data_IF_262102995555
#
_entry.id   IF_262102995555
#
_cell.length_a   1.000
_cell.length_b   1.000
_cell.length_c   1.000
_cell.angle_alpha   90.00
_cell.angle_beta   90.00
_cell.angle_gamma   90.00
#
_symmetry.space_group_name_H-M   'P 1'
#
loop_
_entity.id
_entity.type
_entity.pdbx_description
1 polymer ?
#
# COMPACT_ATOMS: atom_id res chain seq x y z
N UNK A 1 5.14 13.59 13.21
CA UNK A 1 5.32 12.64 12.08
C UNK A 1 6.57 13.18 10.75
N UNK A 2 7.87 12.35 11.01
CA UNK A 2 8.99 12.86 9.98
C UNK A 2 8.47 12.46 8.85
N UNK A 3 8.78 13.20 7.61
CA UNK A 3 8.50 12.63 6.36
C UNK A 3 10.01 12.15 5.94
N UNK A 4 9.69 11.42 5.16
CA UNK A 4 11.45 10.23 4.65
C UNK A 4 10.88 10.65 3.05
N UNK A 5 12.60 10.86 2.83
CA UNK A 5 12.89 11.51 1.27
C UNK A 5 12.96 9.99 0.21
N UNK A 6 12.63 10.13 -0.93
CA UNK A 6 13.38 8.76 -1.82
C UNK A 6 13.56 10.12 -3.11
N UNK A 7 14.72 9.25 -3.70
CA UNK A 7 14.48 9.61 -5.22
C UNK A 7 14.02 9.06 -6.40
N UNK A 8 13.77 8.61 -7.45
CA UNK A 8 12.24 8.44 -8.52
C UNK A 8 13.13 9.42 -9.70
N UNK A 9 13.83 8.27 -10.63
CA UNK A 9 14.42 9.10 -11.87
C UNK A 9 15.37 10.65 -11.21
N UNK A 10 14.80 11.65 -11.65
CA UNK A 10 15.69 12.62 -11.66
C UNK A 10 15.01 13.45 -10.46
N UNK A 11 14.00 13.25 -9.83
CA UNK A 11 12.84 14.00 -9.01
C UNK A 11 12.91 13.44 -7.52
N UNK A 12 13.01 14.25 -6.62
CA UNK A 12 12.96 13.94 -5.00
C UNK A 12 11.44 14.42 -4.84
N UNK A 13 11.06 13.19 -3.82
CA UNK A 13 10.03 12.93 -3.35
C UNK A 13 10.10 12.92 -1.69
N UNK A 14 9.10 13.09 -0.90
CA UNK A 14 8.77 13.44 0.60
C UNK A 14 7.19 12.31 0.44
N UNK A 15 7.70 11.25 1.14
CA UNK A 15 6.53 10.52 1.69
C UNK A 15 6.11 10.09 3.23
N UNK A 16 5.58 9.91 3.84
CA UNK A 16 4.50 9.01 4.65
C UNK A 16 3.96 8.02 4.66
N UNK A 17 3.42 7.22 5.39
CA UNK A 17 2.29 6.47 5.86
C UNK A 17 1.72 6.22 6.83
N UNK A 18 0.49 6.01 6.87
CA UNK A 18 -0.13 6.32 8.14
C UNK A 18 -1.04 4.70 8.22
N UNK A 19 -1.59 3.76 9.13
CA UNK A 19 -2.20 2.82 9.18
C UNK A 19 -3.09 3.21 10.13
N UNK A 20 -4.77 2.98 9.89
CA UNK A 20 -5.84 2.65 11.12
C UNK A 20 -6.22 1.50 10.69
N UNK A 21 -7.64 1.25 11.39
CA UNK A 21 -8.20 0.44 11.97
C UNK A 21 -9.55 0.75 11.16
N UNK A 22 -10.52 0.31 10.80
CA UNK A 22 -12.26 0.56 10.71
C UNK A 22 -12.67 0.11 12.20
N UNK A 23 -13.57 1.00 12.73
CA UNK A 23 -13.67 0.71 14.05
C UNK A 23 -15.17 -0.43 13.79
N UNK A 24 -15.12 -1.14 14.90
CA UNK A 24 -15.92 -2.60 14.43
C UNK A 24 -16.01 -3.40 13.25
N UNK A 25 -14.73 -3.31 12.42
CA UNK A 25 -15.00 -4.04 11.27
C UNK A 25 -13.28 -4.91 11.27
N UNK A 26 -13.38 -5.97 10.62
CA UNK A 26 -12.10 -6.46 10.15
C UNK A 26 -10.75 -6.03 9.28
N UNK A 27 -10.83 -4.75 9.00
CA UNK A 27 -10.71 -3.86 8.23
C UNK A 27 -9.63 -2.97 8.56
N UNK A 28 -8.25 -3.61 7.60
CA UNK A 28 -6.98 -2.55 8.09
C UNK A 28 -6.96 -1.26 6.87
N UNK A 29 -6.32 -0.05 7.14
CA UNK A 29 -5.93 0.53 6.07
C UNK A 29 -4.84 0.89 6.28
N UNK A 30 -3.98 1.26 5.49
CA UNK A 30 -2.81 1.75 5.23
C UNK A 30 -2.47 2.86 4.04
N UNK A 31 -2.51 4.23 4.29
CA UNK A 31 -2.70 5.10 3.67
C UNK A 31 -1.20 5.45 3.31
N UNK A 32 -0.89 5.66 1.88
CA UNK A 32 0.65 5.96 1.64
C UNK A 32 0.02 7.71 1.22
N UNK A 33 1.17 8.69 1.55
CA UNK A 33 0.50 9.88 0.60
C UNK A 33 2.03 10.24 0.22
N UNK A 34 2.41 10.77 -0.72
CA UNK A 34 3.59 11.12 -1.55
C UNK A 34 3.16 12.92 -1.87
N UNK A 35 4.42 13.78 -1.57
CA UNK A 35 4.89 15.16 -2.30
C UNK A 35 5.81 14.97 -3.20
N UNK A 36 5.63 15.61 -4.30
CA UNK A 36 7.18 15.96 -4.86
C UNK A 36 8.07 17.06 -4.19
N UNK A 37 9.12 17.12 -3.83
CA UNK A 37 9.99 18.09 -2.83
C UNK A 37 9.59 19.51 -3.71
N UNK A 38 9.29 20.86 -2.49
CA UNK A 38 8.66 22.17 -2.74
C UNK A 38 7.45 22.09 -3.64
N UNK A 39 6.26 20.82 -3.75
CA UNK A 39 4.91 21.38 -3.91
C UNK A 39 4.44 20.32 -3.30
N UNK A 40 3.88 21.06 -1.88
CA UNK A 40 3.06 19.73 -1.24
C UNK A 40 1.71 20.14 -1.24
N UNK A 41 1.06 20.75 -1.61
CA UNK A 41 -0.67 21.42 -2.42
C UNK A 41 -1.32 20.22 -2.48
N UNK A 42 -0.51 19.70 -3.72
CA UNK A 42 -1.40 18.55 -4.52
C UNK A 42 -0.74 17.09 -3.98
N UNK A 43 -0.40 16.46 -3.16
CA UNK A 43 -0.48 15.39 -2.27
C UNK A 43 -0.58 14.25 -3.51
N UNK A 44 0.14 13.47 -3.49
CA UNK A 44 -0.55 11.37 -4.35
C UNK A 44 -0.81 10.80 -3.02
N UNK A 45 -2.05 10.26 -3.18
CA UNK A 45 -2.56 9.50 -1.93
C UNK A 45 -3.25 8.20 -2.25
N UNK A 46 -2.49 7.20 -1.47
CA UNK A 46 -2.53 5.77 -1.94
C UNK A 46 -3.46 5.07 -0.70
N UNK A 47 -4.27 4.52 -1.20
CA UNK A 47 -5.15 3.72 -0.13
C UNK A 47 -5.08 2.40 -0.30
N UNK A 48 -4.77 1.38 0.71
CA UNK A 48 -4.56 -0.13 0.79
C UNK A 48 -5.86 -0.51 2.17
N UNK A 49 -7.17 -1.10 1.38
CA UNK A 49 -8.27 -1.31 2.33
C UNK A 49 -7.31 -3.29 2.69
N UNK A 50 -7.40 -3.65 3.49
CA UNK A 50 -6.96 -5.13 3.45
C UNK A 50 -7.46 -6.03 4.67
N UNK A 51 -8.05 -7.06 5.19
CA UNK A 51 -8.36 -7.69 6.23
C UNK A 51 -7.20 -6.97 7.57
N UNK A 52 -7.67 -7.21 9.14
CA UNK A 52 -6.57 -6.79 9.64
C UNK A 52 -6.43 -8.26 10.58
N UNK A 53 -4.92 -8.35 11.34
CA UNK A 53 -4.27 -9.55 11.78
C UNK A 53 -4.60 -8.85 13.54
N UNK A 54 -5.43 -9.48 13.84
CA UNK A 54 -5.16 -9.17 15.37
C UNK A 54 -4.33 -8.28 16.09
N UNK A 55 -3.31 -9.27 16.18
CA UNK A 55 -1.98 -9.22 16.77
C UNK A 55 -1.08 -8.01 15.99
N UNK A 56 -0.82 -8.53 14.49
CA UNK A 56 0.17 -8.04 13.13
C UNK A 56 -0.58 -6.51 13.06
N UNK A 57 -1.76 -6.12 13.37
CA UNK A 57 -2.72 -5.07 12.40
C UNK A 57 -2.75 -5.54 10.55
N UNK A 58 -2.25 -4.08 10.11
CA UNK A 58 -2.65 -4.55 8.79
C UNK A 58 -1.49 -5.05 7.98
N UNK A 59 -1.65 -6.52 7.08
CA UNK A 59 -0.53 -7.29 6.90
C UNK A 59 0.64 -6.45 5.76
N UNK A 60 0.46 -5.92 5.34
CA UNK A 60 0.87 -5.08 4.51
C UNK A 60 2.25 -3.45 4.91
N UNK A 61 1.61 -3.79 6.67
CA UNK A 61 2.71 -2.76 7.24
C UNK A 61 4.10 -3.89 7.79
N UNK A 62 3.61 -4.86 8.36
CA UNK A 62 4.65 -5.88 8.53
C UNK A 62 5.16 -7.26 7.94
N UNK A 63 4.15 -7.44 6.94
CA UNK A 63 4.68 -8.06 5.75
C UNK A 63 3.99 -9.39 5.60
N UNK A 64 3.57 -9.64 4.17
CA UNK A 64 2.99 -10.51 3.73
C UNK A 64 3.30 -11.24 2.64
N UNK A 65 3.09 -12.38 2.48
CA UNK A 65 3.75 -13.55 1.23
C UNK A 65 2.53 -13.06 0.15
N UNK A 66 3.02 -12.45 -1.21
CA UNK A 66 1.93 -12.49 -2.19
C UNK A 66 2.90 -13.63 -3.63
N UNK A 67 2.24 -14.19 -4.09
CA UNK A 67 2.47 -14.85 -4.92
C UNK A 67 2.37 -13.89 -7.03
N UNK A 68 3.75 -14.35 -7.53
CA UNK A 68 3.61 -13.15 -8.89
C UNK A 68 3.01 -14.60 -9.65
N UNK A 69 2.04 -13.92 -10.03
CA UNK A 69 1.25 -15.02 -11.29
C UNK A 69 1.76 -15.33 -12.45
N UNK A 70 2.86 -14.54 -12.77
CA UNK A 70 3.74 -15.32 -13.97
C UNK A 70 4.83 -16.45 -13.74
N UNK A 71 5.47 -15.97 -12.28
CA UNK A 71 6.26 -17.08 -12.41
C UNK A 71 6.06 -18.01 -11.10
N UNK A 72 4.91 -18.20 -10.44
CA UNK A 72 4.20 -18.73 -9.63
C UNK A 72 5.44 -18.42 -8.06
N UNK A 73 6.20 -17.38 -7.88
CA UNK A 73 7.35 -17.40 -7.13
C UNK A 73 6.50 -16.56 -6.11
N UNK A 74 6.78 -17.05 -4.56
CA UNK A 74 5.94 -16.03 -3.91
C UNK A 74 7.06 -15.01 -3.13
N UNK A 75 6.64 -13.61 -2.45
CA UNK A 75 7.75 -12.85 -2.30
C UNK A 75 6.95 -12.19 -0.86
N UNK A 76 7.63 -12.06 -0.42
CA UNK A 76 7.72 -11.39 1.10
C UNK A 76 7.18 -9.34 0.86
N UNK A 77 6.03 -9.25 0.51
CA UNK A 77 5.59 -7.71 0.57
C UNK A 77 5.45 -6.90 1.78
N UNK A 78 6.11 -5.97 1.89
CA UNK A 78 5.97 -4.98 3.12
C UNK A 78 6.07 -3.62 2.71
N UNK A 79 5.04 -2.70 2.88
CA UNK A 79 5.23 -1.28 2.13
C UNK A 79 6.36 -0.30 2.82
N UNK A 80 6.56 -0.72 3.95
CA UNK A 80 7.38 -0.09 4.25
C UNK A 80 9.04 0.09 3.79
N UNK A 81 9.12 -0.69 2.78
CA UNK A 81 10.68 -1.04 2.32
C UNK A 81 10.25 0.09 0.99
N UNK A 82 11.56 0.86 0.92
CA UNK A 82 11.62 1.86 -0.08
C UNK A 82 11.37 1.70 -1.65
N UNK A 83 11.29 0.32 -2.40
CA UNK A 83 10.88 0.05 -3.48
C UNK A 83 9.24 -0.19 -3.91
N UNK A 84 8.68 -0.44 -3.12
CA UNK A 84 7.36 -0.37 -3.13
C UNK A 84 6.63 1.49 -2.79
N UNK A 85 7.42 2.26 -2.57
CA UNK A 85 7.02 3.95 -2.71
C UNK A 85 7.37 3.86 -4.28
N UNK A 86 8.63 3.68 -4.31
CA UNK A 86 8.98 3.77 -5.69
C UNK A 86 8.23 3.13 -7.22
N UNK A 87 7.93 1.68 -6.83
CA UNK A 87 6.82 1.19 -7.53
C UNK A 87 5.13 2.32 -7.29
N UNK A 88 4.94 2.27 -6.39
CA UNK A 88 4.00 3.52 -6.05
C UNK A 88 3.92 4.60 -7.14
N UNK A 89 5.17 5.48 -7.16
CA UNK A 89 5.43 7.10 -7.72
C UNK A 89 5.28 6.60 -9.16
N UNK A 90 6.28 5.34 -9.93
CA UNK A 90 5.96 5.43 -11.18
C UNK A 90 4.74 4.98 -11.89
N UNK A 91 3.56 3.96 -11.14
CA UNK A 91 2.52 4.01 -11.20
C UNK A 91 1.55 4.86 -11.53
N UNK A 92 1.90 5.52 -10.39
CA UNK A 92 1.10 7.28 -10.75
C UNK A 92 1.02 8.03 -11.81
N UNK A 93 2.79 8.16 -12.00
CA UNK A 93 2.86 8.71 -13.41
C UNK A 93 2.83 8.42 -14.50
N UNK A 94 2.84 7.24 -14.55
CA UNK A 94 1.93 6.27 -15.88
C UNK A 94 0.02 6.73 -16.00
N UNK A 95 -0.63 6.94 -14.48
CA UNK A 95 -1.55 7.67 -14.62
C UNK A 95 -1.81 9.03 -14.66
N UNK A 96 -0.78 9.69 -15.31
CA UNK A 96 -0.50 11.17 -15.52
C UNK A 96 -0.52 12.00 -14.15
N UNK A 97 -0.31 11.58 -12.66
CA UNK A 97 0.38 12.25 -11.88
C UNK A 97 1.58 12.92 -12.27
N UNK A 98 1.90 14.51 -11.96
CA UNK A 98 3.19 15.07 -12.25
C UNK A 98 3.76 15.65 -10.98
N UNK A 99 3.00 15.49 -9.54
CA UNK A 99 3.27 16.18 -8.73
C UNK A 99 2.86 17.65 -8.17
N UNK A 100 2.27 18.46 -9.42
CA UNK A 100 1.74 19.39 -9.20
C UNK A 100 0.09 19.43 -9.70
N UNK A 101 -0.55 18.44 -9.99
CA UNK A 101 -2.14 18.39 -10.40
C UNK A 101 -2.72 17.77 -9.52
N UNK A 102 -3.57 17.80 -8.88
CA UNK A 102 -4.65 17.29 -8.01
C UNK A 102 -4.99 15.95 -8.99
N UNK A 103 -4.67 14.94 -8.50
CA UNK A 103 -5.51 13.32 -8.81
C UNK A 103 -6.50 12.78 -7.45
N UNK A 104 -7.16 12.02 -8.09
CA UNK A 104 -8.01 11.02 -7.33
C UNK A 104 -7.30 10.05 -6.85
N UNK A 105 -7.86 9.68 -5.05
CA UNK A 105 -6.90 8.88 -4.43
C UNK A 105 -7.02 7.19 -5.28
N UNK A 106 -5.58 6.83 -5.18
CA UNK A 106 -5.93 5.40 -5.93
C UNK A 106 -5.92 4.11 -4.92
N UNK A 107 -6.24 3.15 -5.39
CA UNK A 107 -6.51 2.01 -4.71
C UNK A 107 -5.19 1.38 -4.52
N UNK A 108 -4.40 1.03 -3.92
CA UNK A 108 -3.34 0.91 -3.78
C UNK A 108 -3.27 -1.20 -4.46
N UNK A 109 -4.12 -1.64 -3.99
CA UNK A 109 -4.43 -3.53 -4.39
C UNK A 109 -3.74 -3.31 -5.74
N UNK A 110 -4.82 -2.24 -6.81
CA UNK A 110 -4.22 -2.32 -8.37
C UNK A 110 -3.07 -1.92 -8.35
N UNK A 111 -2.15 -1.85 -7.63
CA UNK A 111 -0.49 -1.07 -7.84
C UNK A 111 0.03 -2.35 -7.71
N UNK A 112 -0.37 -3.30 -6.64
CA UNK A 112 0.38 -4.49 -6.06
C UNK A 112 0.07 -5.78 -7.62
N UNK A 113 -1.70 -5.81 -8.45
CA UNK A 113 -2.16 -6.51 -9.42
C UNK A 113 -0.85 -5.60 -10.65
N UNK A 114 -0.91 -4.76 -10.65
CA UNK A 114 0.25 -4.37 -12.09
C UNK A 114 1.67 -4.35 -11.85
N UNK A 115 2.26 -5.09 -11.02
CA UNK A 115 3.38 -5.77 -10.44
C UNK A 115 3.28 -6.58 -10.49
N UNK A 116 2.73 -7.25 -11.08
CA UNK A 116 2.31 -9.11 -10.89
C UNK A 116 1.63 -9.96 -9.79
N UNK A 117 1.20 -9.53 -8.69
CA UNK A 117 1.19 -10.22 -7.26
C UNK A 117 -0.50 -10.93 -7.87
N UNK A 118 -0.88 -11.65 -7.60
CA UNK A 118 -2.19 -11.96 -6.73
C UNK A 118 -2.34 -11.18 -5.51
N UNK A 119 -3.30 -10.72 -5.21
CA UNK A 119 -4.08 -9.74 -3.91
C UNK A 119 -5.35 -10.33 -4.09
N UNK A 120 -5.71 -11.35 -3.93
CA UNK A 120 -6.76 -11.68 -3.94
C UNK A 120 -7.32 -12.28 -2.19
N UNK A 121 -5.82 -12.77 -1.63
CA UNK A 121 -5.73 -13.45 -0.40
C UNK A 121 -5.28 -11.62 0.61
N UNK A 122 -6.00 -10.88 0.25
CA UNK A 122 -5.83 -9.41 1.40
C UNK A 122 -7.19 -8.92 1.07
N UNK A 123 -8.11 -9.35 0.13
CA UNK A 123 -9.42 -8.93 0.85
C UNK A 123 -9.91 -8.64 1.70
N UNK A 124 -10.46 -8.33 2.75
CA UNK A 124 -11.06 -8.70 4.05
C UNK A 124 -12.28 -10.04 3.18
N UNK A 125 -12.58 -10.92 4.59
CA UNK A 125 -13.53 -12.24 4.38
C UNK A 125 -14.19 -12.06 5.55
N UNK A 126 -15.70 -12.01 5.18
CA UNK A 126 -16.90 -11.47 6.00
C UNK A 126 -17.13 -12.93 7.08
N UNK A 127 -16.97 -12.87 7.75
CA UNK A 127 -17.48 -14.49 8.80
C UNK A 127 -15.94 -15.19 9.50
N UNK A 128 -14.81 -14.21 8.83
CA UNK A 128 -13.84 -14.61 8.95
C UNK A 128 -12.21 -13.98 9.97
N UNK A 129 -11.58 -13.96 11.13
CA UNK A 129 -11.28 -13.20 11.86
C UNK A 129 -9.58 -14.05 11.75
N UNK A 130 -8.90 -12.63 11.31
CA UNK A 130 -7.20 -13.49 11.22
C UNK A 130 -6.47 -13.28 12.14
N UNK A 131 -5.47 -13.96 12.89
CA UNK A 131 -4.30 -13.78 13.71
C UNK A 131 -3.29 -14.81 13.64
N UNK A 132 -2.42 -14.15 13.25
CA UNK A 132 -0.94 -14.52 12.82
C UNK A 132 -0.81 -15.44 11.59
N UNK A 133 -1.34 -14.30 10.83
CA UNK A 133 -1.53 -14.55 9.49
C UNK A 133 -2.73 -15.80 9.03
N UNK A 134 -3.27 -16.51 10.18
CA UNK A 134 -3.83 -17.25 10.17
C UNK A 134 -5.12 -17.48 10.06
N UNK A 135 -6.30 -17.43 9.08
CA UNK A 135 -8.07 -17.67 9.17
C UNK A 135 -8.56 -18.49 10.59
N UNK A 136 -9.73 -18.45 10.79
CA UNK A 136 -10.36 -18.57 12.08
C UNK A 136 -11.62 -18.26 11.75
N UNK A 137 -12.76 -19.19 11.91
CA UNK A 137 -14.05 -18.90 11.40
C UNK A 137 -14.38 -18.08 12.60
N UNK A 138 -15.49 -16.94 12.77
CA UNK A 138 -16.02 -16.17 13.62
C UNK A 138 -16.76 -16.70 14.71
#
# INVERSE_FOLDING_TARGET
MTLRKIIVEENVYLYKSVTGFGGGTEIATFEITIFLENHKQTPLKINFITWEDLYAGNPLKTGVKLTRLSTQETEFVNLNRPKYIRECILYSIKMGWNGQNKVESIDGLKILMSLGFDVSCLHPKEGFIIAHGKEYLK
#
